data_IF_452311428883
#
_entry.id   IF_452311428883
#
_cell.length_a   1.000
_cell.length_b   1.000
_cell.length_c   1.000
_cell.angle_alpha   90.00
_cell.angle_beta   90.00
_cell.angle_gamma   90.00
#
_symmetry.space_group_name_H-M   'P 1'
#
loop_
_entity.id
_entity.type
_entity.pdbx_description
1 polymer ?
#
# COMPACT_ATOMS: atom_id res chain seq x y z
N UNK A 1 28.46 27.56 18.32
CA UNK A 1 28.63 27.55 16.86
C UNK A 1 28.07 26.03 16.29
N UNK A 2 26.65 25.67 15.80
CA UNK A 2 26.20 24.60 14.78
C UNK A 2 26.59 24.97 13.64
N UNK A 3 28.26 24.33 13.04
CA UNK A 3 28.52 24.42 11.73
C UNK A 3 27.33 23.04 11.36
N UNK A 4 26.35 23.97 10.20
CA UNK A 4 25.29 23.28 9.63
C UNK A 4 26.57 22.87 8.26
N UNK A 5 27.06 21.62 8.50
CA UNK A 5 27.77 21.08 7.22
C UNK A 5 26.78 20.08 6.47
N UNK A 6 26.54 20.38 5.62
CA UNK A 6 25.62 20.23 4.26
C UNK A 6 26.38 18.96 4.34
N UNK A 7 25.86 17.79 4.01
CA UNK A 7 26.10 16.42 3.36
C UNK A 7 26.83 16.21 1.96
N UNK A 8 27.83 15.51 2.41
CA UNK A 8 28.16 16.15 0.93
C UNK A 8 28.22 14.67 -0.42
N UNK A 9 27.89 15.40 -1.33
CA UNK A 9 27.67 14.74 -2.52
C UNK A 9 28.30 13.19 -2.64
N UNK A 10 29.19 13.00 -2.65
CA UNK A 10 29.63 10.99 -1.93
C UNK A 10 29.27 10.27 -1.12
N UNK A 11 28.97 10.87 0.67
CA UNK A 11 28.20 10.72 0.98
C UNK A 11 26.71 10.58 1.52
N UNK A 12 26.31 11.91 0.65
CA UNK A 12 24.90 11.26 0.27
C UNK A 12 24.36 10.45 -0.73
N UNK A 13 25.27 9.90 -1.71
CA UNK A 13 25.30 8.90 -2.62
C UNK A 13 25.28 7.04 -1.73
N UNK A 14 26.21 7.48 -0.63
CA UNK A 14 26.71 6.57 0.50
C UNK A 14 25.44 6.07 1.13
N UNK A 15 25.04 7.43 1.70
CA UNK A 15 23.40 7.42 2.46
C UNK A 15 22.21 6.63 1.65
N UNK A 16 22.54 6.85 0.36
CA UNK A 16 21.10 6.69 0.29
C UNK A 16 21.17 5.54 -0.36
N UNK A 17 22.15 4.48 -0.57
CA UNK A 17 22.65 2.92 -0.98
C UNK A 17 22.52 2.67 0.09
N UNK A 18 22.71 3.08 1.25
CA UNK A 18 22.19 2.02 2.29
C UNK A 18 21.08 2.10 2.80
N UNK A 19 20.16 3.42 2.41
CA UNK A 19 18.53 2.93 2.95
C UNK A 19 18.27 2.12 1.70
N UNK A 20 18.92 1.95 0.50
CA UNK A 20 18.47 0.86 -0.09
C UNK A 20 18.47 0.01 0.22
N UNK A 21 19.29 -0.64 0.94
CA UNK A 21 19.86 -1.74 1.57
C UNK A 21 18.77 -2.20 2.66
N UNK A 22 18.91 -1.12 3.70
CA UNK A 22 17.98 -1.27 4.36
C UNK A 22 16.25 -1.53 4.18
N UNK A 23 15.76 -0.98 2.84
CA UNK A 23 14.48 -1.36 2.43
C UNK A 23 14.63 -3.00 2.21
N UNK A 24 15.30 -3.48 1.24
CA UNK A 24 15.20 -4.98 0.77
C UNK A 24 15.57 -5.80 1.91
N UNK A 25 16.43 -5.37 3.10
CA UNK A 25 15.80 -6.13 4.07
C UNK A 25 14.88 -6.41 4.74
N UNK A 26 14.36 -4.92 4.91
CA UNK A 26 12.98 -5.33 5.32
C UNK A 26 12.03 -6.00 5.09
N UNK A 27 11.92 -5.81 3.66
CA UNK A 27 11.20 -5.92 2.25
C UNK A 27 11.59 -7.48 1.74
N UNK A 28 12.39 -7.71 1.94
CA UNK A 28 12.25 -9.18 1.74
C UNK A 28 12.21 -9.96 3.16
N UNK A 29 12.22 -9.46 4.52
CA UNK A 29 11.73 -10.16 5.44
C UNK A 29 10.65 -10.19 5.45
N UNK A 30 9.94 -9.38 4.58
CA UNK A 30 8.06 -9.26 4.90
C UNK A 30 7.43 -9.93 3.98
N UNK A 31 8.54 -10.23 2.64
CA UNK A 31 8.38 -11.43 2.12
C UNK A 31 8.06 -13.05 2.59
N UNK A 32 9.15 -12.96 3.40
CA UNK A 32 9.55 -14.31 3.96
C UNK A 32 8.89 -14.53 4.80
N UNK A 33 8.26 -13.89 5.61
CA UNK A 33 8.11 -14.02 6.77
C UNK A 33 6.24 -13.85 7.50
N UNK A 34 6.00 -12.86 6.59
CA UNK A 34 4.74 -12.26 6.75
C UNK A 34 3.77 -12.53 5.58
N UNK A 35 3.97 -12.06 4.34
CA UNK A 35 3.23 -11.74 3.14
C UNK A 35 2.42 -13.77 2.84
N UNK A 36 0.90 -13.59 2.81
CA UNK A 36 0.41 -12.10 2.19
C UNK A 36 -0.46 -11.67 3.59
N UNK A 37 -0.11 -11.22 4.43
CA UNK A 37 -0.47 -10.57 5.69
C UNK A 37 -0.17 -9.37 5.42
N UNK A 38 -0.82 -8.21 6.45
CA UNK A 38 -0.73 -6.81 6.15
C UNK A 38 0.64 -6.75 6.67
N UNK A 39 0.91 -6.85 8.10
CA UNK A 39 2.68 -6.81 8.88
C UNK A 39 3.46 -7.55 9.09
N UNK A 40 4.54 -7.38 9.31
CA UNK A 40 5.94 -7.97 9.69
C UNK A 40 5.32 -7.88 11.35
N UNK A 41 6.05 -8.70 12.15
CA UNK A 41 6.12 -8.87 13.28
C UNK A 41 7.59 -8.82 13.28
N UNK A 42 8.67 -7.89 13.37
CA UNK A 42 9.78 -8.56 13.28
C UNK A 42 11.12 -9.45 14.19
N UNK A 43 10.67 -9.14 15.72
CA UNK A 43 10.80 -9.61 16.66
C UNK A 43 10.48 -11.43 16.76
N UNK A 44 9.54 -11.58 16.54
CA UNK A 44 9.00 -13.19 16.42
C UNK A 44 8.90 -13.85 14.72
N UNK A 45 9.34 -12.99 13.98
CA UNK A 45 9.12 -13.60 12.48
C UNK A 45 7.78 -13.93 12.04
N UNK A 46 6.27 -13.28 12.76
CA UNK A 46 5.24 -13.99 12.00
C UNK A 46 4.32 -12.82 11.47
N UNK A 47 3.65 -12.92 10.36
CA UNK A 47 2.44 -11.35 10.12
C UNK A 47 1.38 -11.37 10.96
N UNK A 48 0.72 -10.20 11.02
CA UNK A 48 -0.60 -10.19 11.24
C UNK A 48 -1.20 -9.02 10.28
N UNK A 49 -2.34 -9.67 10.63
CA UNK A 49 -3.69 -8.37 9.45
C UNK A 49 -4.01 -7.42 10.51
N UNK A 50 -3.30 -6.26 10.45
CA UNK A 50 -3.74 -5.33 11.67
C UNK A 50 -5.02 -4.45 10.80
N UNK A 51 -4.77 -4.16 9.79
CA UNK A 51 -5.65 -3.49 8.83
C UNK A 51 -7.24 -4.12 8.19
N UNK A 52 -6.85 -4.92 7.17
CA UNK A 52 -7.94 -5.49 6.01
C UNK A 52 -7.52 -6.77 5.80
N UNK A 53 -6.04 -7.22 5.79
CA UNK A 53 -5.52 -8.46 5.27
C UNK A 53 -5.93 -7.95 3.80
N UNK A 54 -5.24 -7.43 3.17
CA UNK A 54 -5.03 -6.97 1.96
C UNK A 54 -3.38 -6.84 1.40
N UNK A 55 -2.22 -7.59 1.85
CA UNK A 55 -0.88 -7.17 1.61
C UNK A 55 -0.87 -6.25 1.61
N UNK A 56 -1.02 -5.34 3.05
CA UNK A 56 -0.86 -3.97 3.10
C UNK A 56 0.52 -3.59 3.03
N UNK A 57 1.33 -3.92 3.71
CA UNK A 57 3.21 -3.97 3.31
C UNK A 57 3.58 -4.03 1.93
N UNK A 58 3.10 -5.02 1.47
CA UNK A 58 3.25 -5.12 -0.08
C UNK A 58 2.88 -4.32 -1.20
N UNK A 59 1.38 -3.50 -0.37
CA UNK A 59 0.76 -2.15 -1.56
C UNK A 59 1.76 -0.72 -1.14
N UNK A 60 1.81 -0.79 0.15
CA UNK A 60 2.91 0.39 0.46
C UNK A 60 3.97 0.45 -0.03
N UNK A 61 4.42 -0.83 -0.02
CA UNK A 61 5.98 -0.56 -1.05
C UNK A 61 6.10 -0.34 -2.29
N UNK A 62 4.72 -0.68 -3.09
CA UNK A 62 5.13 -0.42 -4.44
C UNK A 62 5.98 0.68 -4.89
N UNK A 63 4.95 1.88 -4.73
CA UNK A 63 6.02 3.32 -5.51
C UNK A 63 7.33 3.53 -4.82
N UNK A 64 7.67 2.54 -3.61
CA UNK A 64 9.34 2.45 -2.87
C UNK A 64 9.83 1.53 -4.03
N UNK A 65 9.53 0.19 -4.56
CA UNK A 65 9.88 -0.41 -5.64
C UNK A 65 10.10 0.30 -7.17
N UNK A 66 8.91 0.95 -7.07
CA UNK A 66 9.24 1.60 -8.37
C UNK A 66 10.53 2.81 -8.62
N UNK A 67 10.37 3.93 -6.95
CA UNK A 67 11.31 4.48 -7.21
C UNK A 67 12.90 4.21 -7.18
N UNK A 68 13.43 2.91 -6.89
CA UNK A 68 14.53 1.93 -6.97
C UNK A 68 14.60 1.37 -8.11
N UNK A 69 13.91 1.56 -8.96
CA UNK A 69 13.76 1.32 -10.82
C UNK A 69 13.65 -0.35 -10.45
N UNK A 70 13.27 -0.96 -9.57
CA UNK A 70 13.21 -2.45 -9.70
C UNK A 70 12.14 -2.73 -10.20
N UNK A 71 11.87 -2.87 -11.74
CA UNK A 71 10.77 -3.26 -12.35
C UNK A 71 10.51 -5.04 -12.06
N UNK A 72 11.60 -5.86 -11.91
CA UNK A 72 10.82 -7.38 -11.81
C UNK A 72 10.00 -7.42 -10.55
N UNK A 73 10.70 -6.96 -9.29
CA UNK A 73 9.70 -7.26 -8.00
C UNK A 73 8.47 -6.44 -7.96
N UNK A 74 8.49 -5.29 -9.00
CA UNK A 74 7.36 -4.45 -9.02
C UNK A 74 6.20 -5.44 -9.33
N UNK A 75 6.30 -5.67 -11.01
CA UNK A 75 5.71 -6.49 -11.94
C UNK A 75 5.20 -7.36 -11.05
N UNK A 76 6.14 -8.30 -10.43
CA UNK A 76 5.26 -9.44 -9.30
C UNK A 76 4.51 -8.67 -8.44
N UNK A 77 4.62 -8.14 -7.52
CA UNK A 77 4.00 -7.20 -6.79
C UNK A 77 2.21 -7.24 -7.41
N UNK A 78 2.56 -6.35 -8.56
CA UNK A 78 1.19 -5.91 -9.26
C UNK A 78 0.40 -7.16 -9.67
N UNK A 79 1.00 -7.97 -10.48
CA UNK A 79 0.60 -8.88 -10.99
C UNK A 79 -0.07 -10.17 -9.75
N UNK A 80 0.50 -10.22 -8.94
CA UNK A 80 -0.14 -10.69 -7.26
C UNK A 80 -1.17 -10.22 -7.03
N UNK A 81 -1.37 -8.87 -7.15
CA UNK A 81 -2.04 -8.19 -6.17
C UNK A 81 -3.58 -7.99 -6.91
N UNK A 82 -2.99 -7.82 -8.73
CA UNK A 82 -4.57 -8.12 -9.46
C UNK A 82 -5.28 -9.38 -9.28
N UNK A 83 -4.32 -10.41 -8.98
CA UNK A 83 -4.92 -11.75 -8.97
C UNK A 83 -5.25 -12.33 -7.74
N UNK A 84 -5.29 -11.63 -6.20
CA UNK A 84 -5.51 -11.90 -4.84
C UNK A 84 -5.80 -11.43 -4.14
N UNK A 85 -5.84 -10.46 -4.62
CA UNK A 85 -6.82 -8.91 -3.50
C UNK A 85 -7.99 -9.30 -4.20
N UNK A 86 -9.32 -8.99 -2.88
CA UNK A 86 -10.44 -9.07 -2.91
C UNK A 86 -11.14 -7.83 -1.64
N UNK A 87 -11.84 -6.93 -1.67
CA UNK A 87 -11.86 -5.96 -0.69
C UNK A 87 -13.83 -6.58 -0.03
N UNK A 88 -14.38 -7.52 -0.67
CA UNK A 88 -15.97 -8.80 -0.62
C UNK A 88 -15.40 -9.15 0.69
N UNK A 89 -15.18 -8.34 1.79
CA UNK A 89 -14.94 -9.22 3.23
C UNK A 89 -15.80 -8.67 4.22
N UNK A 90 -16.18 -9.39 5.06
CA UNK A 90 -16.92 -9.14 6.47
C UNK A 90 -15.81 -8.56 8.05
N UNK A 91 -14.72 -6.97 7.14
CA UNK A 91 -14.27 -6.60 7.69
C UNK A 91 -14.10 -4.98 8.02
N UNK A 92 -14.29 -4.50 9.38
CA UNK A 92 -14.32 -3.11 9.45
C UNK A 92 -13.23 -2.92 9.58
N UNK A 93 -12.81 -1.94 8.53
CA UNK A 93 -11.32 -0.80 8.06
C UNK A 93 -11.33 0.64 9.07
N UNK A 94 -10.59 1.40 8.82
CA UNK A 94 -10.50 3.09 9.14
C UNK A 94 -10.45 3.52 7.52
N UNK A 95 -11.39 4.01 7.51
CA UNK A 95 -11.52 5.25 6.33
C UNK A 95 -10.68 5.74 6.13
N UNK A 96 -9.92 6.40 7.16
CA UNK A 96 -8.65 7.11 6.99
C UNK A 96 -7.49 6.55 6.46
N UNK A 97 -6.87 5.26 7.33
CA UNK A 97 -5.70 5.23 6.81
C UNK A 97 -6.16 3.60 5.43
N UNK A 98 -7.04 3.59 5.78
CA UNK A 98 -7.36 2.56 3.99
C UNK A 98 -7.54 3.66 2.93
N UNK A 99 -7.72 5.00 3.27
CA UNK A 99 -7.71 6.06 1.94
C UNK A 99 -6.44 6.04 1.18
N UNK A 100 -5.50 6.34 2.33
CA UNK A 100 -3.98 7.21 2.52
C UNK A 100 -2.85 5.91 1.66
N UNK A 101 -3.31 4.68 2.49
CA UNK A 101 -2.39 3.26 2.21
C UNK A 101 -2.87 2.74 1.36
N UNK A 102 -4.28 2.39 1.30
CA UNK A 102 -4.26 1.33 0.30
C UNK A 102 -4.79 1.72 -0.79
N UNK A 103 -5.76 2.83 -1.12
CA UNK A 103 -6.39 2.96 -2.08
C UNK A 103 -5.34 4.17 -2.75
N UNK A 104 -4.38 5.40 -2.22
CA UNK A 104 -3.35 5.69 -2.73
C UNK A 104 -2.08 4.88 -2.93
N UNK A 105 -2.10 3.85 -3.01
CA UNK A 105 -1.11 2.76 -3.19
C UNK A 105 -1.46 2.30 -4.55
N UNK A 106 -2.27 1.70 -4.68
CA UNK A 106 -3.25 1.25 -6.03
C UNK A 106 -3.47 1.90 -7.07
N UNK A 107 -3.58 3.33 -6.45
CA UNK A 107 -3.87 4.34 -7.86
C UNK A 107 -2.58 4.53 -8.06
N UNK A 108 -1.72 4.48 -7.15
CA UNK A 108 -0.28 5.08 -7.49
C UNK A 108 0.08 4.07 -8.57
N UNK A 109 0.57 2.45 -7.85
CA UNK A 109 1.02 2.04 -8.81
C UNK A 109 0.37 1.36 -10.28
N UNK A 110 -1.42 1.82 -9.91
CA UNK A 110 -1.87 1.70 -11.37
C UNK A 110 -1.16 2.62 -12.55
N UNK A 111 -0.92 3.93 -11.79
CA UNK A 111 -0.48 5.43 -12.98
C UNK A 111 1.00 4.63 -13.54
N UNK A 112 1.73 4.21 -12.75
CA UNK A 112 2.95 3.60 -12.94
C UNK A 112 3.61 2.53 -13.66
N UNK A 113 2.02 1.72 -13.71
CA UNK A 113 1.98 0.17 -14.35
C UNK A 113 1.38 0.63 -15.61
N UNK A 114 0.71 1.69 -15.83
CA UNK A 114 0.25 1.79 -17.51
C UNK A 114 0.87 2.88 -17.81
N UNK A 115 2.04 3.57 -17.50
CA UNK A 115 2.99 4.67 -18.09
C UNK A 115 4.03 4.09 -18.77
N UNK A 116 4.31 3.58 -19.92
CA UNK A 116 5.65 3.73 -21.04
C UNK A 116 6.19 4.37 -20.08
N UNK A 117 6.26 5.47 -20.23
CA UNK A 117 7.36 6.93 -19.75
C UNK A 117 7.83 6.45 -18.89
N UNK A 118 7.39 5.55 -17.27
CA UNK A 118 7.87 5.70 -16.14
C UNK A 118 9.29 4.29 -16.59
N UNK A 119 9.21 3.69 -17.49
CA UNK A 119 10.27 2.53 -17.97
C UNK A 119 9.22 1.25 -16.75
N UNK A 120 8.38 1.11 -15.88
CA UNK A 120 7.87 0.14 -15.14
C UNK A 120 6.73 -0.50 -15.57
N UNK A 121 6.27 -0.34 -16.97
CA UNK A 121 4.65 -0.79 -17.57
C UNK A 121 5.14 -2.26 -16.99
N UNK A 122 3.90 -2.89 -16.70
CA UNK A 122 3.90 -4.19 -16.60
C UNK A 122 3.35 -5.21 -17.75
N UNK A 123 3.63 -5.89 -18.34
CA UNK A 123 3.38 -6.74 -19.26
C UNK A 123 1.65 -7.74 -19.24
N UNK A 124 0.90 -7.40 -19.61
CA UNK A 124 -0.31 -8.01 -19.75
C UNK A 124 -1.07 -7.40 -18.96
N UNK A 125 -0.71 -5.66 -17.91
CA UNK A 125 -1.65 -5.55 -17.02
C UNK A 125 -2.74 -4.88 -18.06
N UNK A 126 -3.83 -4.55 -17.06
CA UNK A 126 -4.94 -4.59 -18.07
C UNK A 126 -6.12 -3.94 -16.71
N UNK A 127 -5.54 -2.73 -15.89
CA UNK A 127 -5.99 -2.02 -15.10
C UNK A 127 -6.64 -2.70 -13.99
N UNK A 128 -6.20 -3.99 -13.67
CA UNK A 128 -6.67 -5.01 -12.41
C UNK A 128 -6.40 -3.81 -10.96
N UNK A 129 -5.46 -3.06 -10.86
CA UNK A 129 -5.26 -1.97 -9.43
C UNK A 129 -6.62 -0.72 -9.62
N UNK A 130 -6.88 -0.61 -11.00
CA UNK A 130 -7.95 0.79 -11.14
C UNK A 130 -9.16 -0.10 -10.46
N UNK A 131 -9.46 -1.38 -11.01
CA UNK A 131 -10.64 -1.69 -10.57
C UNK A 131 -10.76 -1.75 -8.74
N UNK A 132 -9.43 -2.73 -8.97
CA UNK A 132 -9.80 -2.82 -7.05
C UNK A 132 -9.81 -1.28 -6.25
N UNK A 133 -9.11 -0.62 -6.88
CA UNK A 133 -9.13 0.83 -6.35
C UNK A 133 -10.95 1.39 -5.98
N UNK A 134 -11.34 1.06 -7.29
CA UNK A 134 -12.29 1.86 -7.67
C UNK A 134 -13.36 0.80 -6.63
N UNK A 135 -13.66 -0.82 -6.76
CA UNK A 135 -14.52 -1.79 -5.54
C UNK A 135 -14.15 -0.97 -3.92
N UNK A 136 -13.01 -0.78 -3.76
CA UNK A 136 -12.74 -0.38 -2.44
C UNK A 136 -13.30 0.96 -2.19
N UNK A 137 -12.90 1.83 -3.00
CA UNK A 137 -13.51 3.18 -2.80
C UNK A 137 -15.05 2.73 -2.77
N UNK A 138 -16.17 2.47 -3.54
CA UNK A 138 -17.38 2.29 -3.66
C UNK A 138 -17.82 1.82 -2.22
N UNK A 139 -17.31 0.32 -1.74
CA UNK A 139 -17.27 0.12 -0.26
C UNK A 139 -17.14 1.30 0.53
N UNK A 140 -16.43 2.26 0.92
CA UNK A 140 -16.02 2.91 1.69
C UNK A 140 -16.93 4.39 1.58
N UNK A 141 -17.78 4.17 0.71
CA UNK A 141 -19.06 5.27 0.10
C UNK A 141 -20.23 5.54 1.87
N UNK A 142 -20.79 4.31 1.83
CA UNK A 142 -21.57 4.84 2.58
C UNK A 142 -20.55 5.16 4.34
N UNK A 143 -19.40 5.43 4.41
CA UNK A 143 -19.13 6.38 5.53
C UNK A 143 -19.36 7.31 5.42
N UNK A 144 -19.17 8.50 4.22
CA UNK A 144 -19.89 9.70 3.82
C UNK A 144 -21.34 10.16 3.85
N UNK A 145 -22.39 8.86 3.86
CA UNK A 145 -23.52 9.00 4.01
C UNK A 145 -24.31 9.69 5.13
N UNK A 146 -23.49 10.85 5.97
CA UNK A 146 -23.79 11.51 6.83
C UNK A 146 -24.30 12.66 6.27
N UNK A 147 -25.56 13.14 7.78
CA UNK A 147 -26.01 14.74 7.33
C UNK A 147 -25.33 15.67 6.90
N UNK A 148 -23.62 15.70 7.44
CA UNK A 148 -22.67 16.77 7.31
C UNK A 148 -22.19 16.64 6.30
N UNK A 149 -21.73 15.47 5.40
CA UNK A 149 -21.34 15.08 4.50
C UNK A 149 -19.85 14.86 5.54
N UNK A 150 -19.43 15.09 6.06
CA UNK A 150 -18.49 14.41 7.51
C UNK A 150 -18.69 13.15 7.64
N UNK A 151 -17.25 12.01 7.14
CA UNK A 151 -17.36 10.71 7.39
C UNK A 151 -17.14 10.24 8.50
N UNK A 152 -17.50 8.80 8.89
CA UNK A 152 -17.63 8.51 10.04
C UNK A 152 -15.82 7.50 9.80
N UNK A 153 -15.18 7.51 11.06
CA UNK A 153 -13.81 7.02 11.27
C UNK A 153 -13.93 5.55 10.86
N UNK A 154 -14.72 5.05 11.03
CA UNK A 154 -14.57 3.25 9.94
C UNK A 154 -15.76 3.06 9.28
N UNK A 155 -15.50 1.66 8.32
CA UNK A 155 -16.94 1.32 7.53
C UNK A 155 -16.27 -0.29 7.81
N UNK A 156 -17.43 -1.23 7.34
CA UNK A 156 -18.07 -2.64 7.20
C UNK A 156 -17.25 -2.61 5.66
N UNK A 157 -16.54 -3.12 5.07
CA UNK A 157 -16.49 -3.40 3.62
C UNK A 157 -17.24 -4.52 2.82
N UNK A 158 -18.45 -5.35 3.99
CA UNK A 158 -19.03 -5.82 2.85
C UNK A 158 -20.93 -5.17 3.59
N UNK A 159 -20.68 -4.95 4.72
CA UNK A 159 -22.21 -4.33 5.70
C UNK A 159 -22.27 -3.03 5.77
N UNK A 160 -21.39 -1.90 5.42
CA UNK A 160 -21.14 -0.72 5.36
C UNK A 160 -21.12 -0.03 6.58
N UNK A 161 -21.49 0.78 7.26
CA UNK A 161 -21.58 1.84 8.75
C UNK A 161 -22.30 0.92 9.71
N UNK A 162 -21.37 0.47 10.65
CA UNK A 162 -22.20 0.00 12.31
C UNK A 162 -23.29 1.19 12.33
N UNK A 163 -24.43 0.69 13.06
CA UNK A 163 -25.41 1.70 13.76
C UNK A 163 -25.05 2.83 14.92
N UNK A 164 -23.85 1.72 15.54
CA UNK A 164 -23.08 2.16 16.80
C UNK A 164 -21.77 2.58 16.36
N UNK A 165 -21.95 2.74 15.14
CA UNK A 165 -20.33 3.41 14.72
C UNK A 165 -20.48 5.49 15.83
N UNK A 166 -19.45 5.50 16.37
CA UNK A 166 -19.01 6.72 16.52
C UNK A 166 -18.90 8.12 15.79
N UNK A 167 -19.87 9.06 16.23
CA UNK A 167 -19.83 10.03 14.95
C UNK A 167 -19.05 11.02 15.71
#
# INVERSE_FOLDING_TARGET
PLDGASVAPHEAKQLRDEVREMFYHAFDGYMEHAFPLDELRPLSCTGEDSLGGYALTLIDSLDTLALFGDKERFSAAVNWLGKNVQFNKNKTVSVFETTIRVLGGLLSAHLIASDDATGLSVDSYNDELLHLSEDLARRMLPSFETPTGIPYGSVNLLYGVDENESK
#
